data_IF_767953680045
#
_entry.id   IF_767953680045
#
_cell.length_a   1.000
_cell.length_b   1.000
_cell.length_c   1.000
_cell.angle_alpha   90.00
_cell.angle_beta   90.00
_cell.angle_gamma   90.00
#
_symmetry.space_group_name_H-M   'P 1'
#
loop_
_entity.id
_entity.type
_entity.pdbx_description
1 polymer ?
#
# COMPACT_ATOMS: atom_id res chain seq x y z
N UNK A 1 -30.61 65.27 8.65
CA UNK A 1 -30.76 64.33 9.86
C UNK A 1 -29.12 63.45 9.67
N UNK A 2 -28.70 63.27 10.57
CA UNK A 2 -27.21 62.96 10.62
C UNK A 2 -27.89 61.44 11.32
N UNK A 3 -27.62 60.29 10.62
CA UNK A 3 -27.44 59.49 11.17
C UNK A 3 -26.27 59.03 12.11
N UNK A 4 -26.43 58.31 13.73
CA UNK A 4 -25.50 57.87 14.11
C UNK A 4 -24.76 56.51 13.86
N UNK A 5 -23.62 56.40 13.70
CA UNK A 5 -22.74 55.14 12.60
C UNK A 5 -23.41 54.03 13.35
N UNK A 6 -23.76 53.74 14.96
CA UNK A 6 -24.64 53.00 15.24
C UNK A 6 -26.13 52.05 14.65
N UNK A 7 -26.89 53.31 14.04
CA UNK A 7 -27.88 53.42 13.68
C UNK A 7 -27.58 52.40 11.95
N UNK A 8 -26.96 53.04 11.79
CA UNK A 8 -26.37 52.72 10.55
C UNK A 8 -25.80 51.29 10.48
N UNK A 9 -24.93 50.68 11.32
CA UNK A 9 -24.93 49.40 11.85
C UNK A 9 -25.82 48.20 12.16
N UNK A 10 -27.10 49.06 12.94
CA UNK A 10 -28.46 48.03 13.39
C UNK A 10 -29.30 47.98 12.01
N UNK A 11 -29.17 48.57 10.85
CA UNK A 11 -30.03 48.74 10.29
C UNK A 11 -29.31 47.92 9.12
N UNK A 12 -27.93 47.76 9.13
CA UNK A 12 -27.46 46.64 8.05
C UNK A 12 -27.34 45.83 8.61
N UNK A 13 -27.41 45.11 9.77
CA UNK A 13 -27.38 44.04 10.37
C UNK A 13 -28.72 43.20 9.83
N UNK A 14 -29.53 44.19 10.19
CA UNK A 14 -30.98 43.84 10.18
C UNK A 14 -31.56 43.65 8.39
N UNK A 15 -30.97 44.53 7.39
CA UNK A 15 -31.40 44.12 6.33
C UNK A 15 -30.24 42.89 6.06
N UNK A 16 -29.07 42.23 6.61
CA UNK A 16 -28.31 41.31 6.28
C UNK A 16 -29.04 40.26 6.47
N UNK A 17 -29.28 39.85 7.70
CA UNK A 17 -29.94 38.89 8.46
C UNK A 17 -31.28 38.41 7.76
N UNK A 18 -32.24 39.75 7.21
CA UNK A 18 -33.67 39.51 6.67
C UNK A 18 -33.39 38.34 5.05
N UNK A 19 -32.04 39.02 4.47
CA UNK A 19 -31.50 38.82 3.28
C UNK A 19 -31.13 37.28 3.12
N UNK A 20 -30.56 36.70 4.44
CA UNK A 20 -29.78 35.49 4.80
C UNK A 20 -31.31 34.91 4.84
N UNK A 21 -32.15 34.82 5.35
CA UNK A 21 -33.50 34.57 5.78
C UNK A 21 -34.20 34.10 4.57
N UNK A 22 -34.25 35.10 3.56
CA UNK A 22 -34.85 34.88 2.27
C UNK A 22 -34.08 33.88 1.04
N UNK A 23 -32.57 33.73 1.48
CA UNK A 23 -32.40 32.65 0.80
C UNK A 23 -32.73 31.33 1.28
N UNK A 24 -32.94 31.19 2.11
CA UNK A 24 -33.53 29.90 3.39
C UNK A 24 -32.17 29.35 4.64
N UNK A 25 -31.16 30.61 4.34
CA UNK A 25 -30.27 30.30 5.78
C UNK A 25 -30.17 30.78 6.71
N UNK A 26 -31.20 29.70 7.72
CA UNK A 26 -31.56 30.02 9.16
C UNK A 26 -30.85 29.44 10.49
N UNK A 27 -29.98 28.67 10.25
CA UNK A 27 -28.80 29.00 11.05
C UNK A 27 -27.46 28.73 10.58
N UNK A 28 -26.75 29.45 10.82
CA UNK A 28 -25.01 29.85 10.23
C UNK A 28 -24.43 29.29 10.94
N UNK A 29 -24.53 28.75 12.37
CA UNK A 29 -23.74 27.68 12.89
C UNK A 29 -23.93 26.16 12.10
N UNK A 30 -25.11 26.15 12.37
CA UNK A 30 -25.31 24.78 11.28
C UNK A 30 -24.76 24.43 10.24
N UNK A 31 -24.63 25.52 9.31
CA UNK A 31 -23.91 25.79 8.08
C UNK A 31 -22.41 25.39 7.96
N UNK A 32 -21.60 26.29 9.44
CA UNK A 32 -20.55 26.31 9.72
C UNK A 32 -20.01 24.94 10.02
N UNK A 33 -20.92 24.31 10.89
CA UNK A 33 -20.63 22.88 11.24
C UNK A 33 -20.62 21.86 10.33
N UNK A 34 -22.02 21.97 9.25
CA UNK A 34 -21.85 20.75 8.32
C UNK A 34 -20.98 21.12 6.81
N UNK A 35 -20.28 22.62 6.85
CA UNK A 35 -19.13 22.16 6.09
C UNK A 35 -17.44 22.03 6.39
N UNK A 36 -17.80 22.29 7.67
CA UNK A 36 -16.40 21.65 8.33
C UNK A 36 -16.31 20.05 8.75
N UNK A 37 -17.52 19.51 8.61
CA UNK A 37 -18.05 18.39 8.77
C UNK A 37 -17.69 17.79 7.41
N UNK A 38 -18.22 18.28 6.27
CA UNK A 38 -17.60 18.04 4.83
C UNK A 38 -15.73 17.56 4.82
N UNK A 39 -15.42 18.72 4.97
CA UNK A 39 -13.98 19.13 5.16
C UNK A 39 -13.32 18.02 5.59
N UNK A 40 -14.22 17.47 7.27
CA UNK A 40 -13.09 16.45 7.89
C UNK A 40 -13.51 14.82 7.84
N UNK A 41 -14.56 14.50 6.97
CA UNK A 41 -14.79 13.40 6.12
C UNK A 41 -13.97 13.33 5.04
N UNK A 42 -13.71 14.29 4.47
CA UNK A 42 -12.48 14.13 2.98
C UNK A 42 -11.34 14.20 3.14
N UNK A 43 -10.66 14.65 4.53
CA UNK A 43 -9.38 14.57 5.38
C UNK A 43 -9.43 12.75 5.25
N UNK A 44 -10.16 12.80 6.61
CA UNK A 44 -9.92 10.87 6.87
C UNK A 44 -10.19 10.18 5.61
N UNK A 45 -10.48 10.40 4.68
CA UNK A 45 -11.14 9.46 3.05
C UNK A 45 -9.57 9.21 2.42
N UNK A 46 -8.62 11.00 2.85
CA UNK A 46 -7.39 11.07 2.19
C UNK A 46 -6.60 9.97 2.79
N UNK A 47 -6.49 10.57 4.07
CA UNK A 47 -5.66 9.37 5.14
C UNK A 47 -5.86 8.12 5.17
N UNK A 48 -6.89 7.53 5.10
CA UNK A 48 -6.97 6.10 5.14
C UNK A 48 -6.60 5.91 3.56
N UNK A 49 -7.14 6.52 2.34
CA UNK A 49 -6.25 6.25 1.22
C UNK A 49 -5.04 6.28 1.49
N UNK A 50 -4.07 7.09 1.81
CA UNK A 50 -2.51 7.14 1.96
C UNK A 50 -2.06 6.01 3.04
N UNK A 51 -2.98 5.19 3.98
CA UNK A 51 -2.62 4.91 4.51
C UNK A 51 -2.33 2.60 4.02
N UNK A 52 -3.33 2.76 3.26
CA UNK A 52 -3.94 1.98 2.27
C UNK A 52 -2.89 1.62 1.12
N UNK A 53 -2.26 2.50 0.15
CA UNK A 53 -1.44 2.56 -0.65
C UNK A 53 0.04 1.94 0.17
N UNK A 54 0.34 2.63 1.44
CA UNK A 54 1.38 2.53 2.30
C UNK A 54 1.40 0.55 2.64
N UNK A 55 0.09 0.55 3.34
CA UNK A 55 -0.18 -0.94 3.55
C UNK A 55 0.16 -1.74 2.12
N UNK A 56 -0.23 -1.31 1.06
CA UNK A 56 0.13 -2.23 0.16
C UNK A 56 1.52 -2.49 -0.97
N UNK A 57 2.03 -1.12 -0.23
CA UNK A 57 3.49 -0.82 -0.49
C UNK A 57 4.99 -2.12 0.33
N UNK A 58 3.95 -2.22 1.65
CA UNK A 58 4.98 -2.29 2.21
C UNK A 58 4.50 -4.14 2.31
N UNK A 59 3.25 -4.60 1.86
CA UNK A 59 2.31 -5.98 1.89
C UNK A 59 3.42 -6.82 0.75
N UNK A 60 3.67 -5.59 -0.06
CA UNK A 60 4.87 -6.26 -1.22
C UNK A 60 6.03 -6.51 -0.55
N UNK A 61 6.28 -7.37 0.28
CA UNK A 61 7.37 -7.79 1.25
C UNK A 61 8.45 -7.75 0.67
N UNK A 62 9.44 -6.64 0.62
CA UNK A 62 11.26 -7.32 0.31
C UNK A 62 11.79 -8.48 0.62
N UNK A 63 11.18 -9.67 -0.33
CA UNK A 63 12.28 -10.50 -0.25
C UNK A 63 13.42 -10.87 -0.31
N UNK A 64 14.15 -10.99 0.21
CA UNK A 64 15.96 -11.62 0.00
C UNK A 64 15.66 -12.53 -1.01
N UNK A 65 16.46 -12.52 -2.11
CA UNK A 65 16.68 -13.65 -3.12
C UNK A 65 16.99 -14.61 -2.92
N UNK A 66 16.49 -15.55 -2.82
CA UNK A 66 16.99 -16.91 -2.67
C UNK A 66 17.93 -17.60 -3.14
N UNK A 67 18.47 -16.90 -4.37
CA UNK A 67 19.44 -17.50 -5.27
C UNK A 67 20.88 -16.56 -4.91
N UNK A 68 21.14 -15.27 -4.59
CA UNK A 68 22.77 -14.47 -4.69
C UNK A 68 22.61 -14.34 -2.88
N UNK A 69 21.19 -14.02 -2.68
CA UNK A 69 21.24 -13.27 -1.17
C UNK A 69 21.85 -12.34 -0.88
N UNK A 70 21.93 -11.27 -1.55
CA UNK A 70 22.68 -10.15 -1.88
C UNK A 70 22.03 -8.99 -2.24
N UNK A 71 20.29 -8.99 -2.57
CA UNK A 71 19.43 -8.11 -2.96
C UNK A 71 18.37 -8.52 -2.67
N UNK A 72 16.94 -7.63 -2.50
CA UNK A 72 15.95 -7.90 -2.34
C UNK A 72 15.24 -7.93 -4.34
N UNK A 73 14.13 -9.45 -4.32
CA UNK A 73 13.99 -9.41 -5.30
C UNK A 73 12.67 -7.77 -5.85
N UNK A 74 12.53 -7.78 -6.68
CA UNK A 74 11.69 -6.83 -7.29
C UNK A 74 10.45 -7.55 -8.01
N UNK A 75 9.30 -6.57 -7.94
CA UNK A 75 7.84 -6.85 -8.86
C UNK A 75 8.85 -6.48 -10.43
N UNK A 76 8.64 -6.76 -11.36
CA UNK A 76 8.99 -6.59 -13.11
C UNK A 76 7.50 -6.61 -13.47
N UNK A 77 6.60 -7.57 -13.12
CA UNK A 77 5.12 -7.65 -13.37
C UNK A 77 4.28 -8.04 -12.35
N UNK A 78 2.85 -8.05 -12.73
CA UNK A 78 2.21 -7.87 -11.74
C UNK A 78 2.12 -9.58 -10.72
N UNK A 79 2.96 -10.08 -11.24
CA UNK A 79 2.86 -11.42 -10.33
C UNK A 79 4.42 -12.20 -10.34
N UNK A 80 5.47 -11.32 -11.25
CA UNK A 80 6.93 -11.64 -10.83
C UNK A 80 7.75 -10.51 -10.51
N UNK A 81 8.79 -11.67 -10.00
CA UNK A 81 9.81 -10.83 -8.89
C UNK A 81 11.33 -11.08 -9.42
N UNK A 82 12.10 -10.40 -9.67
CA UNK A 82 13.26 -10.94 -10.34
C UNK A 82 14.35 -10.06 -9.03
N UNK A 83 15.59 -10.74 -9.01
CA UNK A 83 16.85 -10.04 -8.15
C UNK A 83 17.43 -9.00 -9.55
N UNK A 84 17.88 -7.82 -9.23
CA UNK A 84 18.37 -7.10 -10.32
C UNK A 84 19.89 -7.97 -10.20
N UNK A 85 20.31 -7.44 -9.39
CA UNK A 85 21.70 -8.27 -8.85
C UNK A 85 22.61 -9.17 -9.83
N UNK A 86 21.50 -10.38 -9.47
CA UNK A 86 21.50 -11.98 -10.59
C UNK A 86 20.75 -12.59 -11.31
N UNK A 87 19.96 -11.25 -12.21
CA UNK A 87 18.94 -11.95 -12.75
C UNK A 87 18.19 -13.13 -12.69
N UNK A 88 17.67 -13.70 -11.51
CA UNK A 88 17.18 -14.54 -10.79
C UNK A 88 15.80 -13.83 -10.93
N UNK A 89 14.48 -14.55 -11.07
CA UNK A 89 13.51 -14.72 -11.16
C UNK A 89 12.24 -15.39 -11.21
N UNK A 90 11.10 -15.03 -10.33
CA UNK A 90 10.28 -16.24 -10.00
C UNK A 90 8.46 -15.77 -9.95
N UNK A 91 7.95 -16.56 -10.14
CA UNK A 91 6.47 -15.88 -9.65
C UNK A 91 6.51 -16.18 -8.60
N UNK A 92 5.45 -14.86 -7.65
CA UNK A 92 4.87 -15.12 -6.62
C UNK A 92 4.51 -16.34 -5.63
N UNK A 93 3.93 -17.17 -6.21
CA UNK A 93 2.72 -18.40 -6.37
C UNK A 93 4.26 -19.12 -5.79
N UNK A 94 5.48 -19.33 -6.71
CA UNK A 94 6.43 -20.45 -6.85
C UNK A 94 7.13 -20.07 -5.79
N UNK A 95 7.52 -18.33 -5.41
CA UNK A 95 8.45 -17.87 -4.35
C UNK A 95 8.17 -18.73 -3.21
N UNK A 96 6.75 -18.41 -2.61
CA UNK A 96 5.82 -19.10 -1.62
C UNK A 96 6.21 -20.18 -1.46
N UNK A 97 6.23 -20.98 -2.52
CA UNK A 97 6.17 -22.69 -2.38
C UNK A 97 7.77 -23.07 -2.09
N UNK A 98 8.79 -21.89 -2.77
CA UNK A 98 10.02 -22.21 -2.05
C UNK A 98 10.55 -21.83 -0.59
N UNK A 99 9.43 -20.84 -0.08
CA UNK A 99 9.61 -20.17 1.17
C UNK A 99 9.39 -21.30 1.96
N UNK A 100 8.13 -22.06 1.76
CA UNK A 100 7.21 -23.12 2.24
C UNK A 100 8.90 -24.20 2.77
N UNK A 101 9.03 -24.51 1.46
CA UNK A 101 9.89 -25.47 1.36
C UNK A 101 11.24 -25.42 2.18
N UNK A 102 12.01 -24.35 2.45
CA UNK A 102 13.13 -23.80 3.05
C UNK A 102 12.68 -24.14 4.80
N UNK A 103 11.41 -23.76 4.70
CA UNK A 103 11.02 -23.42 6.38
C UNK A 103 10.98 -25.23 7.08
N UNK A 104 10.17 -26.13 5.81
CA UNK A 104 9.93 -27.29 6.18
C UNK A 104 11.36 -28.13 6.23
N UNK A 105 11.96 -27.95 5.49
CA UNK A 105 13.43 -28.54 5.49
C UNK A 105 14.49 -28.27 6.48
N UNK A 106 14.34 -26.87 6.90
CA UNK A 106 15.25 -26.56 8.10
C UNK A 106 14.95 -26.76 9.01
N UNK A 107 13.51 -27.48 9.81
CA UNK A 107 13.21 -28.61 10.56
C UNK A 107 13.97 -29.68 10.70
N UNK A 108 13.94 -30.68 9.26
CA UNK A 108 14.81 -31.67 9.66
C UNK A 108 16.41 -31.57 9.34
N UNK A 109 16.84 -30.46 8.31
CA UNK A 109 18.25 -30.71 7.72
C UNK A 109 18.90 -29.92 8.12
N UNK A 110 20.17 -29.24 8.48
CA UNK A 110 20.77 -27.76 8.87
C UNK A 110 21.61 -27.66 7.13
N UNK A 111 21.34 -28.32 6.36
CA UNK A 111 21.87 -27.91 5.28
C UNK A 111 21.35 -26.81 4.34
N UNK A 112 21.96 -26.32 3.44
CA UNK A 112 20.77 -25.28 2.73
C UNK A 112 20.31 -25.27 1.27
N UNK A 113 19.50 -25.37 0.67
CA UNK A 113 19.17 -25.19 -0.48
C UNK A 113 19.07 -24.40 -1.07
N UNK A 114 20.31 -24.49 -2.19
CA UNK A 114 20.52 -23.69 -3.15
C UNK A 114 19.69 -23.78 -4.54
N UNK A 115 18.92 -22.90 -5.29
CA UNK A 115 18.14 -22.65 -6.12
C UNK A 115 18.55 -22.01 -7.17
N UNK A 116 18.45 -22.63 -8.44
CA UNK A 116 19.10 -22.47 -9.61
C UNK A 116 17.92 -22.24 -10.99
N UNK A 117 18.06 -21.58 -11.83
CA UNK A 117 17.04 -21.38 -12.98
C UNK A 117 17.35 -22.61 -13.60
N UNK A 118 16.72 -23.62 -14.47
CA UNK A 118 17.06 -24.57 -15.08
C UNK A 118 17.71 -24.21 -16.60
N UNK A 119 18.96 -24.49 -16.99
CA UNK A 119 19.46 -24.20 -18.14
C UNK A 119 18.90 -24.42 -19.89
N UNK A 120 17.89 -23.40 -20.05
CA UNK A 120 17.12 -24.30 -21.60
C UNK A 120 15.74 -24.33 -20.99
N UNK A 121 15.16 -24.24 -19.79
CA UNK A 121 13.97 -23.90 -19.86
C UNK A 121 13.36 -22.65 -18.91
N UNK A 122 12.22 -22.23 -19.41
CA UNK A 122 12.11 -20.37 -18.67
C UNK A 122 11.13 -20.66 -18.03
N UNK A 123 10.48 -21.84 -17.21
CA UNK A 123 9.78 -21.71 -16.11
C UNK A 123 10.21 -22.27 -14.93
N UNK A 124 11.35 -23.28 -15.00
CA UNK A 124 11.75 -24.41 -14.03
C UNK A 124 13.07 -24.04 -12.75
N UNK A 125 13.04 -23.96 -11.43
CA UNK A 125 14.04 -24.09 -10.67
C UNK A 125 13.96 -25.30 -9.60
N UNK A 126 15.52 -25.27 -9.82
CA UNK A 126 15.63 -26.61 -9.64
C UNK A 126 16.39 -26.20 -7.77
N UNK A 127 16.52 -26.74 -6.93
CA UNK A 127 16.24 -27.37 -5.36
C UNK A 127 17.24 -28.26 -5.18
N UNK A 128 18.40 -27.78 -4.84
CA UNK A 128 19.16 -29.07 -4.23
C UNK A 128 20.19 -28.57 -2.86
N UNK A 129 19.77 -29.70 -1.71
CA UNK A 129 20.45 -29.37 -0.71
C UNK A 129 22.10 -29.87 -0.48
N UNK A 130 22.89 -29.55 -0.05
CA UNK A 130 24.27 -29.38 0.35
C UNK A 130 24.67 -30.29 1.19
N UNK A 131 24.18 -31.06 2.05
CA UNK A 131 23.99 -32.06 3.26
C UNK A 131 22.92 -33.39 2.91
N UNK A 132 21.89 -33.26 2.49
CA UNK A 132 20.71 -34.42 2.55
C UNK A 132 20.58 -34.85 1.36
N UNK A 133 21.01 -34.16 0.04
CA UNK A 133 20.76 -34.22 -1.47
C UNK A 133 19.41 -34.08 -1.94
N UNK A 134 18.83 -33.13 -1.28
CA UNK A 134 17.21 -33.13 -1.38
C UNK A 134 17.58 -32.45 -2.88
N UNK A 135 16.81 -33.38 -3.75
CA UNK A 135 16.63 -32.47 -5.01
C UNK A 135 15.31 -32.25 -5.16
N UNK A 136 14.88 -30.81 -5.30
CA UNK A 136 13.68 -30.89 -5.52
C UNK A 136 13.14 -29.78 -6.91
N UNK A 137 11.83 -29.51 -7.85
CA UNK A 137 11.72 -29.16 -8.30
C UNK A 137 10.86 -27.69 -8.64
N UNK A 138 10.63 -26.62 -8.98
CA UNK A 138 9.49 -26.11 -8.55
C UNK A 138 8.89 -25.04 -10.13
N UNK A 139 8.03 -25.42 -10.85
CA UNK A 139 7.43 -24.36 -11.91
C UNK A 139 6.91 -23.28 -11.58
N UNK A 140 6.92 -22.33 -12.27
CA UNK A 140 6.52 -20.75 -12.16
C UNK A 140 5.61 -20.40 -12.79
#
# INVERSE_FOLDING_TARGET
MQYTLSQQWDNFKKENEQEMMREGIVDMDELIEESLMEEYEKYQKQEQEELEDTIASYERASLICVHCHKDTLIYTSQNMLSCPTCGFYATEICLQSILNAINQHSNQCQGRIEFSLEPGATSTILANCDICDLWDMFYM
#
